data_IF_039369955827
#
_entry.id   IF_039369955827
#
_cell.length_a   1.000
_cell.length_b   1.000
_cell.length_c   1.000
_cell.angle_alpha   90.00
_cell.angle_beta   90.00
_cell.angle_gamma   90.00
#
_symmetry.space_group_name_H-M   'P 1'
#
loop_
_entity.id
_entity.type
_entity.pdbx_description
1 polymer ?
#
# COMPACT_ATOMS: atom_id res chain seq x y z
N UNK A 1 -4.85 -21.42 -4.39
CA UNK A 1 -4.13 -20.83 -5.22
C UNK A 1 -3.48 -19.76 -4.48
N UNK A 2 -2.56 -19.39 -4.69
CA UNK A 2 -2.58 -18.72 -3.73
C UNK A 2 -2.09 -17.29 -5.12
N UNK A 3 -2.89 -16.19 -4.79
CA UNK A 3 -2.32 -15.36 -5.32
C UNK A 3 -1.24 -14.30 -5.17
N UNK A 4 -0.29 -13.95 -6.26
CA UNK A 4 0.74 -12.98 -5.88
C UNK A 4 0.17 -12.13 -5.03
N UNK A 5 -1.09 -10.97 -5.23
CA UNK A 5 -1.03 -10.45 -4.85
C UNK A 5 -1.57 -10.46 -3.47
N UNK A 6 -0.99 -11.67 -2.33
CA UNK A 6 -1.37 -11.71 -1.20
C UNK A 6 -0.46 -10.70 0.11
N UNK A 7 0.12 -9.61 -0.76
CA UNK A 7 1.15 -8.57 0.02
C UNK A 7 0.10 -7.65 0.52
N UNK A 8 -0.82 -7.47 -0.20
CA UNK A 8 -1.54 -6.14 0.19
C UNK A 8 -3.27 -6.68 -0.60
N UNK A 9 -4.04 -5.82 0.41
CA UNK A 9 -5.08 -5.62 0.04
C UNK A 9 -5.66 -4.47 -0.77
N UNK A 10 -6.51 -4.09 -1.94
CA UNK A 10 -7.07 -2.60 -1.63
C UNK A 10 -8.36 -2.62 -1.91
N UNK A 11 -8.52 -1.26 -0.45
CA UNK A 11 -9.62 -0.96 -0.82
C UNK A 11 -10.27 0.22 -0.58
N UNK A 12 -11.55 0.60 -0.75
CA UNK A 12 -11.79 1.98 -1.19
C UNK A 12 -13.17 2.46 -0.17
N UNK A 13 -13.16 3.76 0.47
CA UNK A 13 -14.22 4.21 0.71
C UNK A 13 -14.96 5.64 0.29
N UNK A 14 -16.05 5.94 0.67
CA UNK A 14 -16.49 7.09 -0.18
C UNK A 14 -15.92 8.53 0.71
N UNK A 15 -15.30 8.47 1.53
CA UNK A 15 -14.49 9.83 2.17
C UNK A 15 -13.29 10.10 2.45
N UNK A 16 -12.32 8.65 2.18
CA UNK A 16 -10.78 8.62 2.26
C UNK A 16 -10.55 8.47 0.83
N UNK A 17 -11.19 8.27 0.17
CA UNK A 17 -10.31 7.30 -0.93
C UNK A 17 -9.87 5.72 -0.58
N UNK A 18 -8.74 5.75 -1.86
CA UNK A 18 -8.55 4.28 -1.99
C UNK A 18 -7.53 3.66 -0.88
N UNK A 19 -7.46 3.15 -0.16
CA UNK A 19 -6.39 2.39 0.69
C UNK A 19 -5.35 1.01 0.35
N UNK A 20 -4.17 0.75 0.64
CA UNK A 20 -3.84 -0.51 1.21
C UNK A 20 -3.69 -1.26 2.26
N UNK A 21 -4.01 -2.45 2.46
CA UNK A 21 -3.53 -3.14 3.67
C UNK A 21 -2.47 -3.88 3.63
N UNK A 22 -1.68 -3.49 4.14
CA UNK A 22 -0.39 -4.36 4.13
C UNK A 22 -0.40 -5.24 4.73
N UNK A 23 -1.18 -6.68 4.69
CA UNK A 23 -1.93 -7.74 5.55
C UNK A 23 -0.63 -9.09 5.53
N UNK A 24 0.13 -8.73 4.58
CA UNK A 24 1.49 -9.66 4.49
C UNK A 24 2.52 -9.22 6.00
N UNK A 25 2.64 -9.64 6.81
CA UNK A 25 3.30 -9.00 7.65
C UNK A 25 5.35 -9.12 7.32
N UNK A 26 5.56 -10.11 6.91
CA UNK A 26 6.96 -10.55 6.41
C UNK A 26 6.99 -9.72 5.37
N UNK A 27 6.25 -9.52 4.12
CA UNK A 27 6.56 -8.01 3.39
C UNK A 27 6.99 -6.83 4.07
N UNK A 28 5.82 -6.49 4.96
CA UNK A 28 5.79 -5.25 5.91
C UNK A 28 7.11 -4.71 5.92
N UNK A 29 7.62 -6.26 6.94
CA UNK A 29 8.87 -5.54 7.81
C UNK A 29 10.40 -6.00 6.85
N UNK A 30 10.14 -6.38 5.84
CA UNK A 30 10.79 -6.45 4.67
C UNK A 30 11.02 -5.52 3.88
N UNK A 31 10.54 -4.79 3.84
CA UNK A 31 10.44 -3.80 3.01
C UNK A 31 9.77 -2.43 3.64
N UNK A 32 9.94 -2.16 5.06
CA UNK A 32 8.96 -1.26 5.56
C UNK A 32 10.07 0.50 5.20
N UNK A 33 11.60 0.18 5.02
CA UNK A 33 12.18 1.73 5.23
C UNK A 33 11.76 2.01 3.36
N UNK A 34 11.52 0.99 2.49
CA UNK A 34 11.42 1.53 1.19
C UNK A 34 9.66 2.15 1.20
N UNK A 35 8.68 1.66 1.95
CA UNK A 35 7.77 1.70 1.98
C UNK A 35 7.57 2.85 1.96
N UNK A 36 8.12 3.62 3.44
CA UNK A 36 7.87 4.60 4.61
C UNK A 36 8.93 5.77 3.23
N UNK A 37 9.95 5.32 2.43
CA UNK A 37 10.22 6.23 1.86
C UNK A 37 9.21 6.51 0.71
N UNK A 38 9.02 5.53 -0.08
CA UNK A 38 8.13 5.93 -1.51
C UNK A 38 6.83 6.33 -0.76
N UNK A 39 6.27 6.19 0.38
CA UNK A 39 5.16 6.69 0.91
C UNK A 39 5.56 8.35 0.79
N UNK A 40 6.63 8.40 1.52
CA UNK A 40 6.85 10.33 1.76
C UNK A 40 6.75 10.70 0.68
N UNK A 41 7.81 10.10 -0.54
CA UNK A 41 7.78 10.65 -1.99
C UNK A 41 6.78 11.01 -2.98
N UNK A 42 5.29 10.14 -2.37
CA UNK A 42 4.50 10.08 -3.39
C UNK A 42 3.14 10.77 -2.65
N UNK A 43 3.31 11.03 -1.49
CA UNK A 43 2.54 12.08 -0.37
C UNK A 43 1.17 10.86 0.48
N UNK A 44 1.74 9.84 -0.31
CA UNK A 44 0.53 8.87 0.90
C UNK A 44 0.88 8.52 2.35
N UNK A 45 -0.47 8.39 3.03
CA UNK A 45 -0.24 8.26 4.48
C UNK A 45 -0.63 7.25 4.50
N UNK A 46 0.71 6.68 5.58
CA UNK A 46 0.48 5.55 6.56
C UNK A 46 -0.13 5.32 8.47
N UNK A 47 -0.74 4.39 8.32
CA UNK A 47 -1.51 4.38 9.42
C UNK A 47 -1.50 2.77 9.51
N UNK A 48 -0.33 3.06 10.65
CA UNK A 48 0.02 1.22 11.00
C UNK A 48 0.23 0.33 9.60
N UNK A 49 -0.76 -0.78 9.53
CA UNK A 49 -0.66 -1.60 8.30
C UNK A 49 -1.70 -1.11 7.10
N UNK A 50 -1.80 0.05 7.15
CA UNK A 50 -2.89 0.64 6.28
C UNK A 50 -2.10 1.44 5.68
N UNK A 51 -2.51 1.86 4.39
CA UNK A 51 -1.55 3.31 3.94
C UNK A 51 -2.57 4.40 3.16
N UNK A 52 -2.89 5.08 3.33
CA UNK A 52 -4.10 6.00 2.26
C UNK A 52 -3.51 6.63 1.33
N UNK A 53 -4.06 6.80 -0.08
CA UNK A 53 -2.91 7.35 -1.60
C UNK A 53 -4.47 7.62 -2.12
N UNK A 54 -3.96 8.71 -2.88
CA UNK A 54 -5.13 8.87 -4.30
C UNK A 54 -4.94 7.84 -5.18
N UNK A 55 -5.95 8.04 -6.12
CA UNK A 55 -6.22 6.93 -7.23
C UNK A 55 -5.04 7.17 -7.94
N UNK A 56 -4.39 8.12 -8.44
CA UNK A 56 -2.99 7.74 -9.65
C UNK A 56 -1.82 7.23 -8.59
N UNK A 57 -1.92 7.53 -7.31
CA UNK A 57 -1.18 7.10 -6.51
C UNK A 57 -1.17 5.30 -6.28
N UNK A 58 -2.49 5.36 -6.02
CA UNK A 58 -2.24 4.10 -6.06
C UNK A 58 -1.69 2.71 -7.03
N UNK A 59 -2.72 3.59 -8.41
CA UNK A 59 -1.86 2.91 -9.47
C UNK A 59 -0.02 2.59 -9.56
N UNK A 60 0.48 3.58 -9.15
CA UNK A 60 1.90 3.65 -8.97
C UNK A 60 2.36 2.86 -7.89
N UNK A 61 1.66 2.61 -7.20
CA UNK A 61 1.97 1.60 -5.71
C UNK A 61 1.35 0.51 -6.61
N UNK A 62 0.99 0.01 -7.23
CA UNK A 62 0.84 -1.33 -7.52
C UNK A 62 1.43 -1.83 -9.16
N UNK A 63 1.80 -0.90 -9.39
CA UNK A 63 3.10 -0.99 -10.61
C UNK A 63 4.53 -1.36 -9.77
N UNK A 64 4.60 -0.92 -8.78
CA UNK A 64 6.00 -0.97 -8.17
C UNK A 64 5.81 -2.31 -7.25
N UNK A 65 4.33 -2.80 -6.18
CA UNK A 65 5.19 -3.78 -5.55
C UNK A 65 4.26 -4.60 -5.90
N UNK A 66 3.32 -4.52 -6.71
CA UNK A 66 2.39 -6.09 -7.19
C UNK A 66 3.02 -7.26 -8.30
#
# INVERSE_FOLDING_TARGET
>A
MTHPQGRFIVTRNDWSGPAVILGDYRFWTEHEEELRQWCLEHGAVGHGMTVEMDEPTLLLFIMRWA
#
